data_IF_811795190502
#
_entry.id   IF_811795190502
#
_cell.length_a   1.000
_cell.length_b   1.000
_cell.length_c   1.000
_cell.angle_alpha   90.00
_cell.angle_beta   90.00
_cell.angle_gamma   90.00
#
_symmetry.space_group_name_H-M   'P 1'
#
loop_
_entity.id
_entity.type
_entity.pdbx_description
1 polymer ?
#
# COMPACT_ATOMS: atom_id res chain seq x y z
N UNK A 1 -9.50 -13.74 11.93
CA UNK A 1 -9.78 -13.40 10.50
C UNK A 1 -10.82 -12.60 10.36
N UNK A 2 -12.01 -12.68 11.23
CA UNK A 2 -13.04 -12.06 11.11
C UNK A 2 -12.67 -10.56 11.59
N UNK A 3 -11.63 -9.61 12.05
CA UNK A 3 -11.12 -8.75 12.28
C UNK A 3 -10.35 -7.64 11.25
N UNK A 4 -9.58 -8.90 10.45
CA UNK A 4 -9.18 -8.35 9.11
C UNK A 4 -10.64 -8.00 8.18
N UNK A 5 -11.16 -8.68 7.66
CA UNK A 5 -12.62 -8.21 7.21
C UNK A 5 -13.53 -7.20 7.63
N UNK A 6 -13.77 -7.62 8.72
CA UNK A 6 -14.62 -6.52 9.85
C UNK A 6 -13.75 -4.24 9.16
N UNK A 7 -12.10 -4.63 8.75
CA UNK A 7 -11.42 -3.79 8.97
C UNK A 7 -11.50 -3.15 7.42
N UNK A 8 -11.56 -4.15 6.98
CA UNK A 8 -11.01 -3.48 5.35
C UNK A 8 -12.23 -3.39 4.51
N UNK A 9 -14.01 -4.28 4.72
CA UNK A 9 -15.05 -3.88 4.61
C UNK A 9 -15.46 -2.87 5.12
N UNK A 10 -15.35 -1.84 5.80
CA UNK A 10 -15.43 -0.98 6.57
C UNK A 10 -14.69 0.40 5.53
N UNK A 11 -13.68 0.18 5.67
CA UNK A 11 -12.50 1.15 4.92
C UNK A 11 -12.91 0.93 3.31
N UNK A 12 -13.38 0.02 2.57
CA UNK A 12 -13.89 -0.05 1.49
C UNK A 12 -15.51 0.16 1.14
N UNK A 13 -16.19 0.21 2.21
CA UNK A 13 -17.15 0.96 2.36
C UNK A 13 -17.15 2.71 2.52
N UNK A 14 -16.50 2.60 3.30
CA UNK A 14 -16.13 4.02 3.91
C UNK A 14 -15.47 5.15 2.80
N UNK A 15 -14.76 4.61 2.42
CA UNK A 15 -13.38 5.46 1.48
C UNK A 15 -14.09 6.31 0.55
N UNK A 16 -14.83 5.93 -0.19
CA UNK A 16 -15.57 6.99 -1.41
C UNK A 16 -16.25 7.94 -0.69
N UNK A 17 -16.81 8.44 0.71
CA UNK A 17 -17.21 9.68 1.37
C UNK A 17 -16.04 10.10 1.40
N UNK A 18 -14.65 10.06 1.17
CA UNK A 18 -13.81 11.00 1.36
C UNK A 18 -13.87 11.87 0.12
N UNK A 19 -13.36 12.94 0.48
CA UNK A 19 -13.37 14.02 -0.69
C UNK A 19 -12.17 13.50 -1.62
N UNK A 20 -12.34 13.96 -3.01
CA UNK A 20 -11.45 13.35 -3.95
C UNK A 20 -9.96 14.52 -3.30
N UNK A 21 -8.56 13.96 -3.71
CA UNK A 21 -7.59 14.76 -3.01
C UNK A 21 -7.54 14.57 -1.95
N UNK A 22 -7.98 13.92 -0.87
CA UNK A 22 -7.98 13.77 0.16
C UNK A 22 -7.51 12.01 0.65
N UNK A 23 -7.18 11.46 0.03
CA UNK A 23 -6.99 10.10 0.71
C UNK A 23 -5.99 9.25 -1.39
N UNK A 24 -4.99 8.65 -0.33
CA UNK A 24 -4.06 8.53 -1.89
C UNK A 24 -3.93 6.39 -1.08
N UNK A 25 -4.05 5.82 -1.97
CA UNK A 25 -3.68 4.10 -1.49
C UNK A 25 -2.71 3.97 -2.50
N UNK A 26 -1.35 3.47 -1.32
CA UNK A 26 -0.33 2.99 -2.08
C UNK A 26 -0.27 1.38 -1.80
N UNK A 27 0.34 1.08 -2.65
CA UNK A 27 1.02 -0.67 -2.76
C UNK A 27 1.58 -0.89 -1.96
N UNK A 28 2.20 -1.77 -1.03
CA UNK A 28 3.35 -1.91 -0.69
C UNK A 28 4.28 -2.83 -2.07
N UNK A 29 3.36 -3.35 -2.99
CA UNK A 29 4.63 -3.73 -4.20
C UNK A 29 4.89 -2.38 -4.77
N UNK A 30 3.97 -1.49 -5.14
CA UNK A 30 4.07 -0.11 -5.67
C UNK A 30 5.30 0.65 -4.91
N UNK A 31 5.47 0.66 -3.74
CA UNK A 31 6.00 1.32 -2.63
C UNK A 31 7.51 0.50 -2.81
N UNK A 32 7.65 -0.35 -3.01
CA UNK A 32 8.76 -1.23 -2.88
C UNK A 32 9.55 -1.23 -4.19
N UNK A 33 8.95 -1.37 -5.50
CA UNK A 33 9.81 -1.04 -6.56
C UNK A 33 10.00 0.63 -6.89
N UNK A 34 9.49 1.57 -6.61
CA UNK A 34 9.87 2.47 -6.60
C UNK A 34 9.17 3.61 -5.43
N UNK A 35 9.68 4.01 -3.97
CA UNK A 35 9.49 4.87 -3.49
C UNK A 35 9.11 6.35 -3.60
N UNK A 36 10.31 6.47 -4.69
CA UNK A 36 9.96 8.09 -4.94
C UNK A 36 9.22 8.38 -5.78
N UNK A 37 8.81 7.53 -6.97
CA UNK A 37 7.71 7.66 -7.44
C UNK A 37 6.62 7.56 -6.77
N UNK A 38 6.28 6.64 -5.56
CA UNK A 38 5.31 6.19 -4.85
C UNK A 38 5.04 7.57 -4.08
N UNK A 39 6.02 8.45 -3.83
CA UNK A 39 6.14 9.54 -2.89
C UNK A 39 5.68 10.88 -3.46
N UNK A 40 6.24 10.62 -4.84
CA UNK A 40 5.62 12.17 -5.95
C UNK A 40 4.21 12.15 -6.24
N UNK A 41 3.85 10.54 -6.27
CA UNK A 41 2.38 10.20 -6.71
C UNK A 41 1.38 10.85 -5.23
N UNK A 42 1.40 10.76 -4.06
CA UNK A 42 1.13 10.73 -2.73
C UNK A 42 1.32 12.56 -2.75
N UNK A 43 2.30 13.26 -2.69
CA UNK A 43 2.08 14.60 -3.13
C UNK A 43 1.49 15.39 -4.01
N UNK A 44 1.50 14.68 -5.33
CA UNK A 44 0.88 15.30 -6.42
C UNK A 44 -0.99 15.12 -6.00
N UNK A 45 -1.62 13.80 -5.31
CA UNK A 45 -2.55 13.94 -5.46
C UNK A 45 -3.35 14.94 -4.22
N UNK A 46 -2.36 15.09 -3.19
CA UNK A 46 -2.16 16.23 -2.29
C UNK A 46 -2.49 17.35 -2.64
N UNK A 47 -2.05 18.14 -3.45
CA UNK A 47 -1.56 19.25 -4.16
C UNK A 47 -0.41 20.00 -3.88
N UNK A 48 0.67 19.20 -3.33
CA UNK A 48 2.14 19.56 -2.77
C UNK A 48 2.87 19.46 -3.86
N UNK A 49 2.61 19.29 -4.84
CA UNK A 49 3.93 19.57 -6.06
C UNK A 49 4.69 20.32 -5.93
N UNK A 50 4.34 21.36 -5.59
CA UNK A 50 5.48 22.99 -5.47
C UNK A 50 6.49 22.79 -4.36
N UNK A 51 6.28 21.32 -3.57
CA UNK A 51 7.26 21.48 -2.52
C UNK A 51 8.04 20.19 -2.64
N UNK A 52 7.60 19.45 -4.06
CA UNK A 52 8.05 18.11 -4.43
C UNK A 52 9.76 18.17 -4.73
N UNK A 53 10.27 19.37 -5.31
CA UNK A 53 11.20 19.36 -5.69
C UNK A 53 12.21 19.38 -4.21
N UNK A 54 12.31 20.15 -3.39
CA UNK A 54 12.55 20.35 -1.98
C UNK A 54 12.55 19.12 -1.22
N UNK A 55 11.96 18.20 -1.08
CA UNK A 55 11.88 17.26 -0.47
C UNK A 55 12.19 15.50 -1.05
N UNK A 56 12.56 15.89 -2.65
CA UNK A 56 12.43 14.66 -3.32
C UNK A 56 13.86 14.59 -3.19
N UNK A 57 14.91 14.87 -2.63
CA UNK A 57 16.39 14.46 -2.60
C UNK A 57 17.05 13.99 -1.46
N UNK A 58 16.10 14.00 -0.26
CA UNK A 58 16.01 13.34 1.03
C UNK A 58 14.86 12.67 0.86
N UNK A 59 14.03 12.23 0.10
CA UNK A 59 13.11 11.00 -0.22
C UNK A 59 14.35 9.69 -0.84
N UNK A 60 15.22 10.52 -1.61
CA UNK A 60 16.48 9.51 -2.37
C UNK A 60 16.64 9.06 -1.16
N UNK A 61 17.89 9.76 -1.13
CA UNK A 61 18.82 9.45 0.01
C UNK A 61 18.10 8.72 0.70
N UNK A 62 17.06 8.72 1.77
CA UNK A 62 16.57 7.50 2.24
C UNK A 62 16.44 6.86 1.66
N UNK A 63 16.13 6.30 0.38
CA UNK A 63 15.37 5.28 0.20
C UNK A 63 16.67 4.50 -0.10
N UNK A 64 18.21 5.16 -0.37
CA UNK A 64 19.18 4.69 -1.07
C UNK A 64 19.74 3.62 0.28
N UNK A 65 19.47 4.61 1.55
CA UNK A 65 19.80 4.05 2.94
C UNK A 65 19.19 2.46 3.16
N UNK A 66 17.86 2.81 2.48
CA UNK A 66 17.23 1.44 3.02
C UNK A 66 18.16 -0.01 2.28
N UNK A 67 19.02 0.08 1.14
CA UNK A 67 19.40 -0.71 0.35
C UNK A 67 19.96 -2.01 1.27
N UNK A 68 20.40 -2.07 2.10
CA UNK A 68 20.58 -3.06 2.85
C UNK A 68 19.54 -3.69 3.64
N UNK A 69 17.95 -3.03 3.80
CA UNK A 69 17.32 -3.26 4.80
C UNK A 69 16.49 -4.63 3.97
N UNK A 70 17.05 -5.61 5.20
CA UNK A 70 16.24 -7.14 4.66
C UNK A 70 14.73 -7.20 5.32
N UNK A 71 13.85 -7.33 4.56
CA UNK A 71 12.46 -7.90 4.77
C UNK A 71 13.02 -9.35 5.26
N UNK A 72 11.41 -9.43 5.63
CA UNK A 72 11.09 -10.94 6.69
C UNK A 72 10.92 -11.56 5.44
N UNK A 73 11.63 -12.99 5.51
CA UNK A 73 10.79 -13.80 4.49
C UNK A 73 9.50 -14.44 4.95
N UNK A 74 8.49 -14.25 4.04
CA UNK A 74 7.31 -15.21 4.46
C UNK A 74 7.28 -16.76 3.76
N UNK A 75 7.41 -17.59 4.55
CA UNK A 75 7.43 -19.13 3.88
C UNK A 75 6.46 -19.64 3.84
N UNK A 76 5.47 -18.97 3.59
CA UNK A 76 4.29 -19.49 3.07
C UNK A 76 3.39 -20.00 4.14
N UNK A 77 2.11 -20.41 3.29
CA UNK A 77 1.06 -21.05 4.60
C UNK A 77 1.08 -22.75 4.00
N UNK A 78 0.34 -23.43 5.19
CA UNK A 78 0.04 -24.79 4.78
C UNK A 78 -0.89 -24.67 4.06
N UNK A 79 -1.50 -25.50 3.36
CA UNK A 79 -2.48 -25.68 1.81
C UNK A 79 -3.77 -25.23 2.56
N UNK A 80 -4.18 -25.88 3.88
CA UNK A 80 -5.55 -25.65 4.73
C UNK A 80 -5.43 -24.16 4.67
N UNK A 81 -4.41 -23.88 5.51
CA UNK A 81 -4.49 -22.67 6.04
C UNK A 81 -4.63 -21.29 4.77
N UNK A 82 -3.79 -21.86 3.93
CA UNK A 82 -4.11 -20.52 2.44
C UNK A 82 -5.33 -20.51 1.51
N UNK A 83 -5.91 -22.10 1.88
CA UNK A 83 -6.77 -21.65 1.01
C UNK A 83 -8.45 -21.58 1.83
N UNK A 84 -8.22 -21.13 3.66
CA UNK A 84 -8.62 -20.52 4.18
C UNK A 84 -8.59 -18.82 4.10
N UNK A 85 -7.42 -18.75 3.91
CA UNK A 85 -7.34 -17.03 3.40
C UNK A 85 -7.56 -16.80 2.32
N UNK A 86 -7.16 -17.62 1.24
CA UNK A 86 -7.77 -17.41 -0.36
C UNK A 86 -9.17 -17.14 -0.61
N UNK A 87 -10.06 -18.17 0.38
CA UNK A 87 -11.27 -18.16 0.39
C UNK A 87 -11.89 -17.09 0.94
N UNK A 88 -11.72 -16.43 2.15
CA UNK A 88 -12.09 -15.35 3.08
C UNK A 88 -11.79 -13.95 2.67
N UNK A 89 -10.47 -13.52 2.59
CA UNK A 89 -9.92 -12.37 1.73
C UNK A 89 -10.17 -12.21 0.18
N UNK A 90 -10.41 -12.90 -0.42
CA UNK A 90 -11.09 -13.15 -2.13
C UNK A 90 -11.93 -11.76 -2.27
N UNK A 91 -12.59 -11.18 -1.44
CA UNK A 91 -12.98 -9.36 -1.95
C UNK A 91 -11.85 -8.59 -1.78
N UNK A 92 -10.80 -8.73 -0.84
CA UNK A 92 -9.80 -8.01 -0.53
C UNK A 92 -9.08 -7.97 -2.04
N UNK A 93 -8.32 -9.19 -2.16
CA UNK A 93 -7.58 -9.61 -3.09
C UNK A 93 -8.17 -9.01 -4.46
N UNK A 94 -9.71 -9.07 -4.92
CA UNK A 94 -9.92 -8.18 -6.30
C UNK A 94 -10.14 -6.81 -5.61
N UNK A 95 -10.72 -6.38 -4.61
CA UNK A 95 -10.97 -4.93 -4.29
C UNK A 95 -9.48 -4.27 -4.94
N UNK A 96 -7.98 -4.91 -4.06
CA UNK A 96 -7.04 -4.34 -4.51
C UNK A 96 -6.39 -4.42 -5.68
N UNK A 97 -6.77 -5.71 -6.57
CA UNK A 97 -5.69 -6.09 -7.24
C UNK A 97 -5.11 -6.73 -7.37
N UNK A 98 -4.51 -7.67 -6.60
CA UNK A 98 -3.93 -8.72 -5.94
C UNK A 98 -4.30 -10.41 -6.73
N UNK A 99 -3.95 -11.00 -7.71
CA UNK A 99 -4.17 -12.45 -7.96
C UNK A 99 -3.59 -13.46 -7.52
#
# INVERSE_FOLDING_TARGET
>A
MDQYERMYSSYVRHRAAVPPGRLVEVGFAQLEADPVAALERVYTAFGWSDRWEAVAPLFADYSSSLADFKKNHFNGLQPEAEAVVRRRWAPSFAEFGYT
#
